data_IF_773883766650
#
_entry.id   IF_773883766650
#
_cell.length_a   1.000
_cell.length_b   1.000
_cell.length_c   1.000
_cell.angle_alpha   90.00
_cell.angle_beta   90.00
_cell.angle_gamma   90.00
#
_symmetry.space_group_name_H-M   'P 1'
#
loop_
_entity.id
_entity.type
_entity.pdbx_description
1 polymer ?
#
# COMPACT_ATOMS: atom_id res chain seq x y z
N UNK A 1 13.54 -5.94 14.51
CA UNK A 1 12.34 -5.14 13.84
C UNK A 1 11.38 -5.61 15.19
N UNK A 2 9.74 -4.42 14.85
CA UNK A 2 8.84 -4.86 15.73
C UNK A 2 8.57 -6.25 14.90
N UNK A 3 7.68 -7.30 16.12
CA UNK A 3 7.09 -7.96 15.18
C UNK A 3 6.26 -8.13 13.88
N UNK A 4 5.08 -7.06 13.84
CA UNK A 4 4.84 -6.19 12.59
C UNK A 4 5.49 -6.18 11.55
N UNK A 5 6.29 -5.75 11.66
CA UNK A 5 7.64 -4.79 10.48
C UNK A 5 8.09 -6.47 9.76
N UNK A 6 8.83 -7.13 11.11
CA UNK A 6 9.49 -8.14 10.74
C UNK A 6 8.38 -9.26 9.78
N UNK A 7 7.09 -9.55 9.89
CA UNK A 7 6.09 -10.23 9.46
C UNK A 7 5.48 -9.76 7.95
N UNK A 8 5.73 -8.27 7.56
CA UNK A 8 5.48 -7.83 6.64
C UNK A 8 6.93 -7.76 5.72
N UNK A 9 8.15 -7.97 5.97
CA UNK A 9 9.30 -7.85 5.59
C UNK A 9 9.59 -9.27 5.02
N UNK A 10 9.18 -10.20 5.60
CA UNK A 10 9.05 -11.55 5.36
C UNK A 10 8.13 -11.95 4.10
N UNK A 11 7.12 -11.33 4.57
CA UNK A 11 5.87 -11.07 3.14
C UNK A 11 6.44 -10.77 1.81
N UNK A 12 7.17 -9.19 1.67
CA UNK A 12 7.28 -8.76 0.85
C UNK A 12 8.59 -9.45 0.41
N UNK A 13 9.63 -9.99 0.75
CA UNK A 13 10.79 -10.90 0.41
C UNK A 13 10.36 -12.34 -0.52
N UNK A 14 8.99 -12.81 -0.27
CA UNK A 14 8.25 -13.49 -1.10
C UNK A 14 8.47 -13.60 -2.18
N UNK A 15 8.38 -12.33 -3.06
CA UNK A 15 8.72 -12.05 -4.51
C UNK A 15 9.62 -11.94 -4.63
N UNK A 16 10.26 -13.00 -5.93
CA UNK A 16 11.06 -12.29 -6.83
C UNK A 16 10.84 -11.71 -8.45
N UNK A 17 10.62 -10.34 -7.66
CA UNK A 17 10.49 -9.33 -9.11
C UNK A 17 11.49 -9.03 -9.21
N UNK A 18 12.86 -9.50 -8.57
CA UNK A 18 14.14 -8.50 -9.25
C UNK A 18 14.59 -7.66 -8.44
N UNK A 19 15.89 -7.34 -8.75
CA UNK A 19 16.71 -6.32 -7.61
C UNK A 19 15.79 -5.06 -7.47
N UNK A 20 15.29 -4.52 -8.51
CA UNK A 20 14.57 -3.17 -8.24
C UNK A 20 13.56 -3.66 -7.13
N UNK A 21 13.14 -4.29 -7.01
CA UNK A 21 12.02 -4.60 -5.93
C UNK A 21 12.64 -5.03 -4.38
N UNK A 22 13.70 -5.66 -4.40
CA UNK A 22 14.59 -5.64 -3.30
C UNK A 22 15.03 -4.35 -2.71
N UNK A 23 15.46 -3.18 -3.50
CA UNK A 23 16.09 -2.14 -3.07
C UNK A 23 14.69 -1.55 -2.50
N UNK A 24 13.60 -1.59 -3.33
CA UNK A 24 12.37 -0.59 -2.97
C UNK A 24 12.06 -1.20 -1.29
N UNK A 25 12.00 -2.50 -1.23
CA UNK A 25 11.81 -3.71 0.05
C UNK A 25 12.73 -2.76 1.26
N UNK A 26 14.18 -2.49 1.03
CA UNK A 26 14.99 -1.93 1.90
C UNK A 26 14.84 -0.09 1.92
N UNK A 27 14.71 0.70 1.32
CA UNK A 27 14.69 2.01 1.03
C UNK A 27 12.96 2.11 1.70
N UNK A 28 11.99 0.87 2.08
CA UNK A 28 10.93 1.08 2.90
C UNK A 28 11.36 0.40 3.67
N UNK A 29 12.12 0.13 4.51
CA UNK A 29 12.53 -0.44 5.87
C UNK A 29 13.30 0.40 6.22
N UNK A 30 14.54 1.90 5.32
CA UNK A 30 14.51 2.65 5.80
C UNK A 30 13.83 3.68 6.17
N UNK A 31 12.79 4.01 6.25
CA UNK A 31 12.05 4.98 6.18
C UNK A 31 10.88 4.35 7.70
N UNK A 32 10.97 3.46 7.34
CA UNK A 32 10.21 2.97 8.60
C UNK A 32 11.10 3.11 9.82
N UNK A 33 12.80 2.39 10.10
CA UNK A 33 13.71 2.76 10.80
C UNK A 33 13.44 4.12 11.19
N UNK A 34 13.66 5.39 10.12
CA UNK A 34 13.75 6.76 10.35
C UNK A 34 12.53 6.84 11.27
N UNK A 35 11.13 6.35 11.35
CA UNK A 35 9.99 6.72 11.30
C UNK A 35 9.77 5.96 13.27
N UNK A 36 11.03 5.34 13.75
CA UNK A 36 11.05 4.64 14.90
C UNK A 36 10.42 3.55 14.84
N UNK A 37 9.44 3.08 13.43
CA UNK A 37 8.24 2.02 13.75
C UNK A 37 7.22 2.45 13.91
N UNK A 38 6.74 3.69 13.89
CA UNK A 38 5.80 3.93 14.85
C UNK A 38 4.53 3.87 14.02
N UNK A 39 3.63 3.30 14.39
CA UNK A 39 2.18 2.60 13.59
C UNK A 39 0.85 3.83 13.58
N UNK A 40 1.11 4.54 12.41
CA UNK A 40 0.70 5.75 12.54
C UNK A 40 -1.21 5.51 11.77
N UNK A 41 -2.05 6.06 12.82
CA UNK A 41 -2.92 5.88 12.66
C UNK A 41 -4.05 6.65 11.51
N UNK A 42 -3.55 7.08 10.68
CA UNK A 42 -3.47 8.11 9.89
C UNK A 42 -3.77 7.33 8.29
N UNK A 43 -4.78 7.04 8.02
CA UNK A 43 -5.08 6.48 6.67
C UNK A 43 -4.53 7.33 5.47
N UNK A 44 -4.03 7.13 4.42
CA UNK A 44 -3.93 7.75 2.84
C UNK A 44 -5.05 8.39 2.81
N UNK A 45 -4.89 9.28 1.90
CA UNK A 45 -6.67 10.05 1.17
C UNK A 45 -7.05 8.56 0.62
N UNK A 46 -8.46 9.23 0.66
CA UNK A 46 -9.66 8.30 0.43
C UNK A 46 -10.40 9.05 -0.82
N UNK A 47 -9.94 10.23 -1.01
CA UNK A 47 -10.63 10.80 -2.24
C UNK A 47 -10.30 10.30 -3.25
N UNK A 48 -11.46 10.41 -4.49
CA UNK A 48 -11.11 9.78 -5.81
C UNK A 48 -9.98 8.02 -5.59
N UNK A 49 -10.13 7.35 -4.41
CA UNK A 49 -9.39 5.78 -4.39
C UNK A 49 -10.60 5.10 -5.10
N UNK A 50 -9.94 3.86 -5.83
CA UNK A 50 -11.19 2.90 -6.38
C UNK A 50 -11.92 2.41 -6.00
N UNK A 51 -12.96 1.78 -5.88
CA UNK A 51 -13.74 0.99 -4.77
C UNK A 51 -13.00 -0.14 -4.50
N UNK A 52 -12.19 -1.39 -5.56
CA UNK A 52 -11.36 -2.56 -5.42
C UNK A 52 -10.04 -2.27 -4.43
N UNK A 53 -9.50 -0.51 -4.58
CA UNK A 53 -8.69 -0.47 -3.43
C UNK A 53 -9.36 -0.40 -2.05
N UNK A 54 -10.51 0.21 -1.89
CA UNK A 54 -10.95 1.03 -0.48
C UNK A 54 -11.84 -0.77 0.70
N UNK A 55 -12.07 -2.32 -0.82
CA UNK A 55 -12.06 -3.29 -0.25
C UNK A 55 -11.01 -4.08 -0.20
N UNK A 56 -9.74 -3.87 -0.62
CA UNK A 56 -8.22 -4.56 -0.56
C UNK A 56 -8.00 -4.38 0.79
N UNK A 57 -8.25 -2.88 0.85
CA UNK A 57 -7.72 -1.97 2.25
C UNK A 57 -8.71 -2.59 3.73
N UNK A 58 -10.40 -2.43 3.51
CA UNK A 58 -10.89 -3.22 4.18
C UNK A 58 -10.80 -4.26 4.63
N UNK A 59 -10.58 -5.62 3.80
CA UNK A 59 -10.07 -6.77 3.82
C UNK A 59 -8.62 -7.19 4.62
N UNK A 60 -8.31 -6.36 4.79
CA UNK A 60 -6.53 -6.18 5.49
C UNK A 60 -5.89 -6.58 4.47
N UNK A 61 -6.30 -6.24 2.77
CA UNK A 61 -5.15 -6.66 1.77
C UNK A 61 -5.12 -8.44 1.60
N UNK A 62 -6.08 -9.19 2.30
CA UNK A 62 -5.89 -10.53 2.64
C UNK A 62 -6.56 -11.16 1.59
N UNK A 63 -6.80 -10.36 0.46
CA UNK A 63 -7.61 -11.27 -1.02
C UNK A 63 -6.75 -9.66 -1.97
N UNK A 64 -6.66 -10.76 -3.16
CA UNK A 64 -6.62 -9.69 -4.28
C UNK A 64 -8.20 -8.89 -5.12
N UNK A 65 -8.35 -7.53 -5.09
CA UNK A 65 -9.62 -7.27 -5.62
C UNK A 65 -9.90 -7.89 -6.73
N UNK A 66 -10.63 -9.15 -6.95
CA UNK A 66 -11.34 -9.89 -8.02
C UNK A 66 -12.86 -9.92 -8.00
N UNK A 67 -13.34 -9.62 -8.58
CA UNK A 67 -12.83 -9.76 -10.11
C UNK A 67 -13.26 -7.87 -10.25
N UNK A 68 -12.19 -7.64 -11.29
CA UNK A 68 -12.17 -6.00 -11.99
C UNK A 68 -13.11 -6.15 -12.96
N UNK A 69 -13.99 -5.65 -12.97
CA UNK A 69 -15.14 -5.30 -14.10
C UNK A 69 -14.79 -4.89 -15.28
N UNK A 70 -14.22 -3.74 -15.33
CA UNK A 70 -13.77 -2.35 -16.16
C UNK A 70 -12.49 -2.26 -15.67
N UNK A 71 -11.49 -2.85 -16.25
CA UNK A 71 -9.72 -2.67 -16.12
C UNK A 71 -9.15 -1.06 -16.46
N UNK A 72 -10.04 -0.85 -17.74
CA UNK A 72 -9.70 0.81 -17.87
C UNK A 72 -10.02 1.72 -16.89
N UNK A 73 -11.36 1.72 -16.64
CA UNK A 73 -11.92 2.40 -15.49
C UNK A 73 -10.96 2.14 -14.28
N UNK A 74 -10.89 1.51 -13.97
CA UNK A 74 -9.70 1.08 -12.70
C UNK A 74 -8.49 1.54 -12.85
N UNK A 75 -7.50 1.35 -14.07
CA UNK A 75 -6.04 2.27 -14.06
C UNK A 75 -6.73 3.75 -14.42
N UNK A 76 -7.66 4.19 -14.90
CA UNK A 76 -8.20 5.75 -14.76
C UNK A 76 -8.30 6.28 -13.15
N UNK A 77 -8.82 5.72 -12.47
CA UNK A 77 -9.15 5.56 -11.24
C UNK A 77 -8.10 5.85 -10.27
N UNK A 78 -7.35 4.34 -10.59
CA UNK A 78 -5.98 4.47 -9.96
C UNK A 78 -4.83 6.13 -10.03
N UNK A 79 -5.22 5.92 -11.21
CA UNK A 79 -3.87 7.08 -11.77
C UNK A 79 -4.41 8.29 -10.65
N UNK A 80 -6.04 8.69 -10.85
CA UNK A 80 -6.41 9.94 -10.16
C UNK A 80 -6.34 10.00 -8.93
N UNK A 81 -6.70 9.07 -8.22
CA UNK A 81 -6.04 8.48 -6.82
C UNK A 81 -4.68 8.76 -6.36
N UNK A 82 -3.64 8.08 -7.28
CA UNK A 82 -2.40 8.08 -6.87
C UNK A 82 -2.06 9.45 -7.25
N UNK A 83 -2.47 10.39 -8.14
CA UNK A 83 -1.72 11.41 -7.98
C UNK A 83 -2.24 12.48 -7.15
N UNK A 84 -3.58 12.43 -6.23
CA UNK A 84 -4.29 13.03 -4.90
C UNK A 84 -3.52 12.91 -3.89
N UNK A 85 -3.24 11.31 -3.75
CA UNK A 85 -2.35 11.17 -2.55
C UNK A 85 -0.79 11.60 -2.58
N UNK A 86 0.30 12.23 -3.71
CA UNK A 86 1.11 12.61 -4.21
C UNK A 86 1.00 14.33 -3.04
N UNK A 87 2.02 14.52 -2.70
CA UNK A 87 2.32 16.02 -2.19
C UNK A 87 1.88 16.90 -3.19
N UNK A 88 1.31 18.24 -2.76
CA UNK A 88 0.63 19.30 -3.58
C UNK A 88 2.18 20.09 -3.93
N UNK A 89 3.16 19.44 -3.68
CA UNK A 89 4.14 20.59 -4.13
C UNK A 89 5.02 20.01 -4.97
N UNK A 90 4.32 18.70 -5.91
CA UNK A 90 4.62 18.44 -7.26
C UNK A 90 4.03 18.95 -8.54
N UNK A 91 3.24 19.65 -8.08
CA UNK A 91 2.13 19.93 -9.38
C UNK A 91 1.50 19.20 -9.90
N UNK A 92 1.01 18.15 -9.62
CA UNK A 92 0.24 16.44 -10.25
C UNK A 92 -1.29 16.82 -10.07
N UNK A 93 -1.50 17.64 -9.82
CA UNK A 93 -3.10 18.32 -9.41
C UNK A 93 -3.78 18.56 -10.66
N UNK A 94 -4.76 17.82 -11.22
CA UNK A 94 -5.26 17.59 -12.30
C UNK A 94 -5.09 17.21 -13.55
N UNK A 95 -4.07 16.80 -13.48
CA UNK A 95 -3.03 15.67 -14.09
C UNK A 95 -3.46 14.23 -14.78
N UNK A 96 -3.46 13.72 -16.12
CA UNK A 96 -4.04 12.05 -16.65
C UNK A 96 -2.80 11.35 -16.56
N UNK A 97 -3.40 10.45 -16.10
CA UNK A 97 -2.28 8.95 -16.12
C UNK A 97 -1.19 9.06 -15.28
N UNK A 98 -0.21 8.04 -15.49
CA UNK A 98 1.04 7.41 -14.59
C UNK A 98 1.71 8.96 -14.35
N UNK A 99 2.60 8.95 -13.09
CA UNK A 99 3.16 10.00 -12.53
C UNK A 99 4.28 10.01 -13.52
N UNK A 100 4.94 11.36 -13.86
CA UNK A 100 6.50 11.05 -14.85
C UNK A 100 7.53 11.13 -13.89
N UNK A 101 8.36 10.45 -14.02
CA UNK A 101 9.91 10.78 -13.66
C UNK A 101 9.93 11.99 -12.79
N UNK A 102 10.50 12.85 -14.38
CA UNK A 102 10.61 14.18 -14.23
C UNK A 102 10.43 15.25 -13.19
N UNK A 103 8.92 14.86 -12.52
CA UNK A 103 7.94 15.63 -11.99
C UNK A 103 8.07 14.82 -10.03
N UNK A 104 8.81 14.03 -10.05
CA UNK A 104 9.07 13.61 -8.54
C UNK A 104 10.36 14.89 -8.53
N UNK A 105 10.10 15.77 -7.40
CA UNK A 105 11.15 16.23 -6.63
C UNK A 105 11.79 15.82 -5.07
N UNK A 106 12.77 15.58 -5.38
CA UNK A 106 13.36 15.37 -3.86
C UNK A 106 13.62 17.00 -2.75
N UNK A 107 13.30 18.05 -3.14
CA UNK A 107 12.76 18.93 -2.42
C UNK A 107 11.89 19.20 -1.86
N UNK A 108 10.57 18.55 -2.31
CA UNK A 108 9.33 18.94 -1.78
C UNK A 108 8.72 18.53 -0.45
N UNK A 109 7.47 18.97 0.13
CA UNK A 109 7.49 18.10 1.83
C UNK A 109 6.49 16.87 1.78
N UNK A 110 7.42 16.23 1.47
CA UNK A 110 7.05 14.64 1.95
C UNK A 110 5.90 14.30 2.84
N UNK A 111 5.46 15.35 4.29
CA UNK A 111 4.79 15.31 5.48
C UNK A 111 3.34 14.63 4.78
N UNK A 112 2.98 14.89 3.90
CA UNK A 112 1.14 14.09 3.03
C UNK A 112 1.73 12.76 3.33
N UNK A 113 2.94 12.33 2.82
CA UNK A 113 2.97 11.09 1.99
C UNK A 113 4.04 10.21 3.65
N UNK A 114 4.21 10.95 4.38
CA UNK A 114 4.36 10.44 5.85
C UNK A 114 3.64 9.79 7.10
N UNK A 115 3.62 8.68 6.26
CA UNK A 115 2.34 7.84 7.07
C UNK A 115 2.76 6.72 7.86
N UNK A 116 4.02 6.55 8.00
CA UNK A 116 4.43 4.99 9.00
C UNK A 116 3.68 4.36 9.78
N UNK A 117 3.85 2.78 9.51
CA UNK A 117 3.41 1.86 9.91
C UNK A 117 1.85 1.11 9.28
N UNK A 118 1.48 0.95 9.87
CA UNK A 118 -0.31 -0.15 9.38
C UNK A 118 -1.08 0.29 8.39
N UNK A 119 -1.19 1.51 7.94
CA UNK A 119 -2.12 2.25 7.52
C UNK A 119 -1.42 2.83 5.73
N UNK A 120 -0.09 2.56 5.85
CA UNK A 120 0.52 2.74 4.90
C UNK A 120 0.15 1.74 3.66
N UNK A 121 0.99 1.75 2.99
CA UNK A 121 1.23 0.38 1.56
C UNK A 121 1.24 -0.69 2.42
N UNK A 122 1.83 -0.91 3.45
CA UNK A 122 1.79 -2.18 4.12
C UNK A 122 0.83 -2.11 4.98
N UNK A 123 0.25 -3.50 5.16
CA UNK A 123 -1.10 -3.63 6.31
C UNK A 123 -0.45 -5.31 6.88
N UNK A 124 -0.83 -5.48 8.00
CA UNK A 124 -1.18 -6.00 9.24
C UNK A 124 -1.51 -7.42 8.68
N UNK A 125 -1.80 -8.06 7.97
CA UNK A 125 -2.09 -9.75 7.87
C UNK A 125 -1.38 -10.44 6.95
N UNK A 126 -0.08 -11.37 7.08
CA UNK A 126 -0.01 -12.36 6.24
C UNK A 126 -0.55 -13.51 7.27
N UNK A 127 -2.24 -13.68 7.24
CA UNK A 127 -2.80 -14.51 7.93
C UNK A 127 -2.08 -15.74 7.31
N UNK A 128 -1.27 -16.63 8.07
CA UNK A 128 -1.07 -18.18 7.89
C UNK A 128 -1.61 -18.96 6.84
N UNK A 129 -0.84 -18.87 5.77
CA UNK A 129 -1.82 -20.04 4.76
C UNK A 129 -0.85 -21.24 5.08
N UNK A 130 -0.15 -21.69 6.24
CA UNK A 130 -0.14 -22.36 6.83
C UNK A 130 -0.76 -23.11 8.12
N UNK A 131 -2.06 -23.67 8.16
CA UNK A 131 -2.25 -24.65 8.86
C UNK A 131 -3.47 -24.27 10.02
N UNK A 132 -4.64 -24.28 10.03
CA UNK A 132 -5.37 -23.84 10.73
C UNK A 132 -6.83 -23.93 9.99
N UNK A 133 -7.39 -25.56 10.00
CA UNK A 133 -8.69 -25.83 9.37
C UNK A 133 -9.62 -25.56 10.48
N UNK A 134 -10.40 -24.87 9.99
CA UNK A 134 -11.84 -24.37 10.99
C UNK A 134 -13.04 -25.60 11.04
N UNK A 135 -12.92 -26.52 11.45
CA UNK A 135 -14.02 -27.06 11.58
C UNK A 135 -15.75 -26.43 11.34
N UNK A 136 -15.98 -27.46 10.57
CA UNK A 136 -17.61 -26.67 10.46
C UNK A 136 -18.62 -27.77 11.78
N UNK A 137 -19.24 -27.07 12.42
CA UNK A 137 -20.42 -27.49 13.21
C UNK A 137 -21.46 -26.40 13.45
N UNK A 138 -22.27 -27.08 12.07
CA UNK A 138 -23.81 -27.18 11.62
C UNK A 138 -23.95 -27.55 13.31
N UNK A 139 -24.90 -26.80 13.99
CA UNK A 139 -25.89 -27.00 14.96
C UNK A 139 -27.55 -27.16 14.47
N UNK A 140 -28.19 -27.97 14.69
CA UNK A 140 -29.82 -27.99 13.74
C UNK A 140 -30.50 -27.02 14.47
#
# INVERSE_FOLDING_TARGET
>A
WPPWFTEARTYLGRFNLGPEWDRLVDLLTDVERKSGFIKSSKPLKRTFRPSQVSLWIQNARSRDPTPLDDRDAFVAAWWLWWRDVQPKSWGLAGGEGPVPASTRSDDGDWEDMRRPGQNGLLQRRCRSQLGGGRASTKVL
#
